data_IF_794360706675
#
_entry.id   IF_794360706675
#
_cell.length_a   1.000
_cell.length_b   1.000
_cell.length_c   1.000
_cell.angle_alpha   90.00
_cell.angle_beta   90.00
_cell.angle_gamma   90.00
#
_symmetry.space_group_name_H-M   'P 1'
#
loop_
_entity.id
_entity.type
_entity.pdbx_description
1 polymer ?
#
# COMPACT_ATOMS: atom_id res chain seq x y z
N UNK A 1 -4.68 0.23 -15.87
CA UNK A 1 -5.04 0.15 -15.13
C UNK A 1 -5.05 -1.17 -14.23
N UNK A 2 -5.39 -1.05 -12.98
CA UNK A 2 -4.99 -1.80 -12.22
C UNK A 2 -6.27 -3.07 -12.35
N UNK A 3 -5.96 -4.56 -12.30
CA UNK A 3 -6.46 -5.79 -12.45
C UNK A 3 -8.15 -5.72 -11.61
N UNK A 4 -9.27 -5.81 -12.23
CA UNK A 4 -10.52 -5.40 -12.02
C UNK A 4 -10.87 -5.98 -10.64
N UNK A 5 -10.25 -7.21 -10.31
CA UNK A 5 -9.93 -7.98 -9.13
C UNK A 5 -9.70 -7.03 -7.91
N UNK A 6 -8.86 -5.53 -8.06
CA UNK A 6 -8.54 -4.98 -7.12
C UNK A 6 -9.95 -3.61 -6.30
N UNK A 7 -11.21 -3.83 -7.55
CA UNK A 7 -12.07 -2.87 -7.49
C UNK A 7 -13.28 -2.81 -6.35
N UNK A 8 -13.16 -2.08 -5.49
CA UNK A 8 -14.13 -1.69 -4.47
C UNK A 8 -12.90 -2.67 -2.76
N UNK A 9 -11.58 -3.02 -2.66
CA UNK A 9 -11.09 -2.92 -2.19
C UNK A 9 -10.59 -1.88 -1.21
N UNK A 10 -10.23 -1.87 -0.20
CA UNK A 10 -9.09 -0.86 0.19
C UNK A 10 -7.66 -0.87 0.46
N UNK A 11 -6.93 -0.18 0.68
CA UNK A 11 -5.95 0.29 0.53
C UNK A 11 -5.10 0.89 1.31
N UNK A 12 -4.04 0.71 2.34
CA UNK A 12 -3.93 0.90 3.91
C UNK A 12 -2.01 1.59 3.70
N UNK A 13 -2.22 2.26 3.46
CA UNK A 13 -0.11 2.78 4.03
C UNK A 13 -0.06 2.71 5.13
N UNK A 14 0.92 1.88 5.63
CA UNK A 14 1.94 1.71 7.06
C UNK A 14 2.53 2.37 7.06
N UNK A 15 2.78 3.72 7.29
CA UNK A 15 3.76 4.46 8.20
C UNK A 15 4.68 4.32 8.25
N UNK A 16 4.80 2.91 9.76
CA UNK A 16 5.80 1.96 9.84
C UNK A 16 5.87 2.54 11.78
N UNK A 17 6.32 1.22 12.63
CA UNK A 17 6.51 1.56 13.78
C UNK A 17 7.56 2.43 14.31
N UNK A 18 7.69 3.32 15.16
CA UNK A 18 8.01 3.86 16.01
C UNK A 18 8.96 3.62 17.18
N UNK A 19 7.99 2.79 17.98
CA UNK A 19 8.45 1.95 19.16
C UNK A 19 7.94 0.30 18.89
N UNK A 20 9.06 0.18 18.15
CA UNK A 20 9.20 -1.55 18.44
C UNK A 20 10.54 -2.07 18.49
N UNK A 21 10.61 -2.90 19.10
CA UNK A 21 11.92 -3.47 18.97
C UNK A 21 12.11 -3.69 17.84
N UNK A 22 11.25 -5.14 16.97
CA UNK A 22 11.73 -5.53 15.30
C UNK A 22 10.52 -4.54 14.63
N UNK A 23 11.50 -3.79 13.69
CA UNK A 23 10.02 -2.38 13.19
C UNK A 23 9.19 -3.73 11.96
N UNK A 24 8.21 -2.87 12.14
CA UNK A 24 7.26 -3.26 11.66
C UNK A 24 5.96 -1.97 10.59
N UNK A 25 5.09 -2.63 9.49
CA UNK A 25 5.29 -1.60 8.88
C UNK A 25 5.57 -1.41 7.70
N UNK A 26 5.63 -0.12 7.05
CA UNK A 26 6.77 0.57 5.89
C UNK A 26 6.73 -0.08 4.94
N UNK A 27 4.59 -0.35 4.28
CA UNK A 27 4.72 -0.78 2.93
C UNK A 27 2.76 -0.20 2.84
N UNK A 28 2.36 -0.76 2.35
CA UNK A 28 1.09 -0.71 1.80
C UNK A 28 0.46 -2.08 1.53
N UNK A 29 -0.48 -2.03 2.37
CA UNK A 29 -1.50 -3.58 2.82
C UNK A 29 -2.74 -3.46 1.91
N UNK A 30 -3.61 -4.29 0.97
CA UNK A 30 -4.55 -4.30 0.39
C UNK A 30 -5.46 -5.38 1.79
N UNK A 31 -6.79 -4.81 1.73
CA UNK A 31 -8.15 -5.14 2.47
C UNK A 31 -8.77 -5.91 1.45
N UNK A 32 -8.82 -7.06 1.38
CA UNK A 32 -10.10 -7.45 -0.27
C UNK A 32 -11.31 -7.64 0.87
N UNK A 33 -12.32 -6.89 0.47
CA UNK A 33 -13.36 -6.81 0.45
C UNK A 33 -14.83 -7.93 0.01
N UNK A 34 -15.49 -8.88 0.24
CA UNK A 34 -16.59 -9.31 -0.58
C UNK A 34 -17.32 -8.31 -0.81
N UNK A 35 -17.83 -8.64 -2.50
CA UNK A 35 -18.51 -7.60 -3.04
C UNK A 35 -19.63 -7.46 -3.19
N UNK A 36 -20.61 -8.52 -2.29
CA UNK A 36 -21.84 -8.61 -1.71
C UNK A 36 -22.22 -8.05 0.04
N UNK A 37 -21.41 -8.69 0.90
CA UNK A 37 -21.83 -8.18 2.00
C UNK A 37 -20.80 -7.36 2.31
N UNK A 38 -19.96 -6.79 1.78
CA UNK A 38 -19.36 -5.19 2.18
C UNK A 38 -18.67 -5.74 3.44
N UNK A 39 -18.02 -7.42 3.86
CA UNK A 39 -17.14 -8.05 4.68
C UNK A 39 -15.58 -8.01 4.46
N UNK A 40 -14.60 -7.75 5.48
CA UNK A 40 -13.37 -7.66 5.04
C UNK A 40 -13.22 -9.14 5.05
N UNK A 41 -12.57 -9.71 3.84
CA UNK A 41 -12.15 -11.23 3.76
C UNK A 41 -10.49 -11.32 4.24
N UNK A 42 -9.74 -10.73 4.60
CA UNK A 42 -8.43 -10.63 4.76
C UNK A 42 -7.49 -9.39 4.32
N UNK A 43 -6.56 -9.35 4.81
CA UNK A 43 -5.09 -8.43 4.16
C UNK A 43 -4.13 -9.20 3.53
N UNK A 44 -3.38 -8.60 2.53
CA UNK A 44 -2.01 -8.84 2.22
C UNK A 44 -0.91 -7.97 1.46
N UNK A 45 0.14 -8.05 1.38
CA UNK A 45 0.95 -6.72 1.41
C UNK A 45 0.85 -6.75 -0.60
N UNK A 46 0.33 -5.50 -0.69
CA UNK A 46 0.33 -4.91 -2.11
C UNK A 46 1.42 -4.42 -2.83
N UNK A 47 2.20 -3.54 -1.97
CA UNK A 47 4.08 -2.82 -2.41
C UNK A 47 4.58 -2.68 -0.80
N UNK A 48 5.62 -3.17 -0.45
CA UNK A 48 6.66 -2.89 0.41
C UNK A 48 7.83 -2.56 0.30
N UNK A 49 9.09 -3.12 0.60
CA UNK A 49 10.63 -2.70 0.19
C UNK A 49 11.04 -1.09 1.32
N UNK A 50 10.22 -0.85 1.85
CA UNK A 50 10.90 0.58 2.68
C UNK A 50 11.10 0.31 3.64
N UNK A 51 11.12 -0.88 4.10
CA UNK A 51 12.26 -1.51 4.98
C UNK A 51 12.90 -2.18 4.92
N UNK A 52 14.26 -1.94 4.59
CA UNK A 52 15.66 -2.81 4.13
C UNK A 52 16.26 -3.28 5.68
N UNK A 53 16.76 -4.61 5.22
CA UNK A 53 17.73 -4.62 7.08
C UNK A 53 17.21 -4.20 8.29
N UNK A 54 16.08 -4.17 8.84
CA UNK A 54 15.55 -3.69 9.87
C UNK A 54 16.11 -1.85 9.74
N UNK A 55 16.20 -1.01 8.46
CA UNK A 55 16.62 0.11 8.38
C UNK A 55 15.73 0.70 7.32
N UNK A 56 14.80 2.14 7.76
CA UNK A 56 13.76 2.78 6.81
C UNK A 56 14.45 3.51 5.92
N UNK A 57 14.05 3.30 4.32
CA UNK A 57 14.79 4.05 3.59
C UNK A 57 13.63 5.76 3.37
N UNK A 58 11.75 5.21 3.43
CA UNK A 58 11.44 5.82 3.33
C UNK A 58 10.15 5.26 4.21
N UNK A 59 9.13 6.13 4.48
CA UNK A 59 7.75 6.19 5.10
C UNK A 59 6.26 6.07 4.42
N UNK A 60 5.59 5.50 4.01
CA UNK A 60 4.17 5.89 3.01
C UNK A 60 3.55 6.08 4.13
N UNK A 61 2.79 7.33 3.27
CA UNK A 61 1.67 8.48 4.64
C UNK A 61 0.34 7.89 3.83
N UNK A 62 -0.01 8.14 2.51
CA UNK A 62 -1.11 8.20 1.71
C UNK A 62 -1.50 7.22 0.56
N UNK A 63 -2.37 7.19 -0.19
CA UNK A 63 -2.72 6.23 -1.28
C UNK A 63 -3.86 7.05 -2.16
N UNK A 64 -3.40 7.43 -3.38
CA UNK A 64 -4.67 7.85 -4.18
C UNK A 64 -5.18 6.88 -5.32
N UNK A 65 -5.82 6.41 -5.84
CA UNK A 65 -5.95 5.77 -7.19
C UNK A 65 -6.24 6.77 -7.96
N UNK A 66 -5.97 6.78 -9.11
CA UNK A 66 -5.71 7.99 -10.62
C UNK A 66 -6.83 7.01 -11.49
N UNK A 67 -7.17 7.89 -12.32
CA UNK A 67 -8.16 7.50 -13.22
C UNK A 67 -7.73 6.73 -13.88
N UNK A 68 -6.28 6.83 -14.35
CA UNK A 68 -6.05 5.65 -15.48
C UNK A 68 -6.11 4.00 -14.46
N UNK A 69 -6.42 3.73 -13.06
CA UNK A 69 -6.49 2.60 -12.28
C UNK A 69 -5.01 2.74 -11.72
N UNK A 70 -4.40 3.91 -11.63
CA UNK A 70 -2.78 3.67 -11.12
C UNK A 70 -2.67 3.94 -9.14
N UNK A 71 -2.09 3.39 -8.14
CA UNK A 71 -2.07 4.05 -6.91
C UNK A 71 -0.74 5.34 -6.91
N UNK A 72 -0.92 6.38 -6.50
CA UNK A 72 -0.28 6.94 -5.76
C UNK A 72 -0.01 6.85 -4.28
N UNK A 73 1.47 6.54 -3.87
CA UNK A 73 1.72 6.56 -2.43
C UNK A 73 2.73 8.12 -2.40
N UNK A 74 2.42 8.39 -1.36
CA UNK A 74 3.35 9.77 -0.84
C UNK A 74 4.29 9.11 0.57
N UNK A 75 5.74 9.88 0.03
CA UNK A 75 6.44 9.53 1.48
C UNK A 75 7.05 10.95 1.62
N UNK A 76 6.50 11.39 3.85
CA UNK A 76 6.96 12.03 3.94
C UNK A 76 8.64 12.01 4.22
N UNK A 77 9.17 11.47 4.10
CA UNK A 77 10.49 10.72 4.68
C UNK A 77 11.42 11.45 3.62
N UNK A 78 11.39 11.07 2.14
CA UNK A 78 12.20 11.48 1.31
C UNK A 78 11.19 12.54 0.79
N UNK A 79 10.41 13.03 1.06
CA UNK A 79 9.45 14.26 0.17
C UNK A 79 9.08 13.42 -1.19
N UNK A 80 8.83 12.74 -1.21
CA UNK A 80 8.51 11.12 -2.57
C UNK A 80 6.89 11.21 -3.12
N UNK A 81 6.58 11.08 -4.03
CA UNK A 81 5.65 10.76 -4.45
C UNK A 81 5.54 9.25 -5.53
N UNK A 82 5.32 7.84 -5.09
CA UNK A 82 5.41 6.93 -6.24
C UNK A 82 4.20 6.85 -7.14
N UNK A 83 4.01 6.07 -8.39
CA UNK A 83 3.54 5.68 -8.82
C UNK A 83 3.63 4.31 -9.33
N UNK A 84 2.14 3.64 -8.48
CA UNK A 84 2.33 2.29 -9.14
C UNK A 84 1.40 2.03 -10.32
N UNK A 85 1.25 1.06 -11.44
CA UNK A 85 1.35 1.02 -12.20
C UNK A 85 1.03 -0.21 -12.71
N UNK A 86 0.51 -1.01 -13.26
CA UNK A 86 0.07 -2.49 -13.41
C UNK A 86 -0.23 -2.18 -15.22
N UNK A 87 1.42 -3.23 -15.58
CA UNK A 87 1.30 -3.62 -16.92
C UNK A 87 1.37 -5.18 -17.44
N UNK A 88 0.39 -5.26 -17.29
CA UNK A 88 -0.26 -6.85 -17.66
C UNK A 88 0.69 -7.36 -18.63
N UNK A 89 1.44 -8.58 -18.65
CA UNK A 89 1.65 -9.41 -19.65
C UNK A 89 0.53 -10.72 -19.69
#
# INVERSE_FOLDING_TARGET
MFPSGFRGDAFVAEHGSWNRTIPDGYRVMRVRFDKKTKKPLGKEIFADGWLQEGKSWGRPVDVKELGDGSLLVSDDRLGALYRITYSGQ
#
